data_IF_431344704944
#
_entry.id   IF_431344704944
#
_cell.length_a   1.000
_cell.length_b   1.000
_cell.length_c   1.000
_cell.angle_alpha   90.00
_cell.angle_beta   90.00
_cell.angle_gamma   90.00
#
_symmetry.space_group_name_H-M   'P 1'
#
loop_
_entity.id
_entity.type
_entity.pdbx_description
1 polymer ?
#
# COMPACT_ATOMS: atom_id res chain seq x y z
N UNK A 1 -7.34 -11.27 7.48
CA UNK A 1 -6.35 -10.70 8.55
C UNK A 1 -5.27 -10.45 8.25
N UNK A 2 -4.54 -9.51 8.62
CA UNK A 2 -3.45 -8.90 7.77
C UNK A 2 -2.37 -9.19 8.90
N UNK A 3 -1.05 -9.05 8.44
CA UNK A 3 0.07 -8.90 8.67
C UNK A 3 1.44 -8.39 7.17
N UNK A 4 1.87 -7.12 8.36
CA UNK A 4 2.68 -6.71 7.95
C UNK A 4 4.05 -6.67 8.16
N UNK A 5 5.17 -6.64 7.31
CA UNK A 5 6.80 -6.47 7.83
C UNK A 5 6.97 -5.25 7.21
N UNK A 6 8.04 -4.41 8.11
CA UNK A 6 9.15 -3.13 8.04
C UNK A 6 10.38 -4.17 7.50
N UNK A 7 10.61 -3.05 6.64
CA UNK A 7 12.30 -3.67 5.53
C UNK A 7 12.98 -2.39 5.48
N UNK A 8 14.13 -2.32 5.24
CA UNK A 8 15.06 -1.27 4.56
C UNK A 8 15.43 -2.03 3.49
N UNK A 9 15.36 -0.95 2.35
CA UNK A 9 15.94 -1.02 1.06
C UNK A 9 17.31 -1.25 0.76
N UNK A 10 17.58 -2.11 0.08
CA UNK A 10 19.26 -2.36 -0.21
C UNK A 10 19.94 -1.22 -0.59
N UNK A 11 20.69 -1.34 0.37
CA UNK A 11 22.00 -0.07 0.72
C UNK A 11 21.65 0.95 1.72
N UNK A 12 20.26 1.08 2.55
CA UNK A 12 20.22 1.46 3.68
C UNK A 12 20.42 0.44 4.63
N UNK A 13 21.56 1.13 5.39
CA UNK A 13 22.00 0.32 6.54
C UNK A 13 21.50 0.01 8.10
N UNK A 14 20.29 1.38 8.43
CA UNK A 14 19.46 1.49 9.14
C UNK A 14 18.52 2.34 9.25
N UNK A 15 17.63 2.33 10.61
CA UNK A 15 16.03 3.26 10.04
C UNK A 15 16.93 4.54 10.31
N UNK A 16 17.88 5.07 11.32
CA UNK A 16 18.70 6.15 11.34
C UNK A 16 18.92 6.64 9.71
N UNK A 17 19.84 5.90 9.38
CA UNK A 17 20.20 6.10 7.61
C UNK A 17 18.91 6.18 6.78
N UNK A 18 17.70 5.93 6.96
CA UNK A 18 16.41 5.93 6.55
C UNK A 18 15.83 7.43 6.07
N UNK A 19 16.18 7.56 7.19
CA UNK A 19 15.86 9.34 7.76
C UNK A 19 16.24 10.46 6.96
N UNK A 20 17.57 10.25 6.76
CA UNK A 20 18.26 10.61 5.91
C UNK A 20 18.26 10.86 4.61
N UNK A 21 17.83 9.53 4.07
CA UNK A 21 18.40 8.68 2.56
C UNK A 21 17.00 9.69 1.91
N UNK A 22 15.89 10.02 2.19
CA UNK A 22 15.51 11.25 1.60
C UNK A 22 16.32 12.60 1.25
N UNK A 23 16.61 13.26 1.85
CA UNK A 23 16.96 14.43 1.16
C UNK A 23 18.80 14.75 1.19
N UNK A 24 19.26 13.52 0.98
CA UNK A 24 20.29 12.88 0.22
C UNK A 24 20.33 12.18 -0.86
N UNK A 25 19.08 11.41 -1.44
CA UNK A 25 18.66 11.29 -2.60
C UNK A 25 18.67 9.73 -2.68
N UNK A 26 19.43 9.22 -1.45
CA UNK A 26 19.86 7.77 -1.73
C UNK A 26 18.55 6.71 -1.94
N UNK A 27 17.23 7.45 -0.86
CA UNK A 27 16.36 6.36 -0.70
C UNK A 27 15.93 6.54 -1.89
N UNK A 28 15.22 7.39 -2.84
CA UNK A 28 14.73 7.17 -4.02
C UNK A 28 15.37 6.56 -4.91
N UNK A 29 16.80 6.40 -5.09
CA UNK A 29 17.35 6.03 -5.81
C UNK A 29 17.78 4.21 -5.22
N UNK A 30 17.48 3.86 -4.29
CA UNK A 30 17.16 2.45 -3.88
C UNK A 30 15.95 1.63 -4.47
N UNK A 31 14.80 2.67 -4.36
CA UNK A 31 13.78 2.62 -4.39
C UNK A 31 13.23 2.46 -5.83
N UNK A 32 13.79 3.12 -6.68
CA UNK A 32 13.93 3.46 -8.34
C UNK A 32 14.63 2.24 -9.04
N UNK A 33 15.45 1.21 -7.97
CA UNK A 33 16.54 0.14 -8.36
C UNK A 33 15.82 -0.94 -8.31
N UNK A 34 15.50 -1.02 -6.94
CA UNK A 34 14.54 -2.34 -6.06
C UNK A 34 13.12 -2.24 -6.82
N UNK A 35 12.15 -1.41 -7.07
CA UNK A 35 10.69 -1.98 -7.11
C UNK A 35 10.49 -2.60 -8.55
N UNK A 36 11.09 -2.05 -9.45
CA UNK A 36 10.83 -2.68 -10.66
C UNK A 36 11.77 -4.80 -10.91
N UNK A 37 12.73 -4.65 -9.94
CA UNK A 37 13.17 -5.90 -9.41
C UNK A 37 11.61 -6.63 -8.87
N UNK A 38 11.63 -5.72 -7.63
CA UNK A 38 10.24 -6.60 -6.89
C UNK A 38 9.45 -7.27 -7.75
N UNK A 39 8.90 -6.76 -8.96
CA UNK A 39 8.02 -6.74 -9.75
C UNK A 39 8.61 -7.93 -10.59
N UNK A 40 9.71 -8.03 -11.40
CA UNK A 40 10.04 -8.83 -12.03
C UNK A 40 9.97 -10.51 -11.25
N UNK A 41 10.37 -10.19 -9.71
CA UNK A 41 10.24 -11.36 -9.16
C UNK A 41 9.56 -11.71 -8.92
N UNK A 42 7.98 -11.08 -8.27
CA UNK A 42 6.80 -11.07 -8.01
C UNK A 42 6.29 -12.28 -8.73
N UNK A 43 6.22 -11.39 -10.30
CA UNK A 43 5.40 -12.37 -11.82
C UNK A 43 6.38 -13.43 -12.03
N UNK A 44 7.83 -13.65 -11.90
CA UNK A 44 8.61 -15.15 -11.98
C UNK A 44 7.65 -15.92 -10.72
N UNK A 45 7.91 -15.33 -9.60
CA UNK A 45 6.38 -16.19 -8.16
C UNK A 45 5.41 -16.63 -8.83
N UNK A 46 5.07 -16.28 -9.73
CA UNK A 46 3.44 -16.44 -9.93
C UNK A 46 2.02 -15.50 -9.25
N UNK A 47 2.53 -14.43 -8.90
CA UNK A 47 2.14 -13.50 -8.65
C UNK A 47 1.57 -12.45 -9.92
N UNK A 48 0.13 -12.04 -9.36
CA UNK A 48 -0.26 -11.37 -10.58
C UNK A 48 -1.01 -9.63 -9.76
N UNK A 49 0.35 -9.21 -10.99
CA UNK A 49 -0.14 -7.41 -10.30
C UNK A 49 -1.55 -6.98 -10.66
N UNK A 50 -2.19 -6.27 -9.58
CA UNK A 50 -3.96 -6.31 -9.54
C UNK A 50 -3.27 -4.16 -9.73
N UNK A 51 -2.91 -3.38 -8.94
CA UNK A 51 -1.73 -2.49 -8.78
C UNK A 51 -0.86 -1.99 -8.76
N UNK A 52 -0.54 -0.48 -9.90
CA UNK A 52 0.57 -0.43 -9.50
C UNK A 52 0.65 1.51 -9.06
N UNK A 53 0.81 2.02 -7.97
CA UNK A 53 0.55 3.32 -7.67
C UNK A 53 1.98 4.11 -7.38
N UNK A 54 1.75 5.39 -7.73
CA UNK A 54 3.25 6.52 -7.70
C UNK A 54 2.48 7.56 -7.46
N UNK A 55 2.95 7.95 -5.98
CA UNK A 55 2.54 8.95 -4.99
C UNK A 55 3.93 9.97 -3.73
N UNK A 56 3.87 10.75 -4.20
CA UNK A 56 4.72 11.53 -3.19
C UNK A 56 6.29 10.67 -3.21
N UNK A 57 6.96 10.27 -4.29
CA UNK A 57 8.08 9.51 -4.90
C UNK A 57 8.16 7.91 -4.48
N UNK A 58 6.94 7.94 -3.57
CA UNK A 58 6.84 6.19 -3.43
C UNK A 58 6.25 5.94 -4.62
N UNK A 59 6.75 4.10 -4.32
CA UNK A 59 5.78 3.02 -5.36
C UNK A 59 5.33 2.44 -4.57
N UNK A 60 3.77 2.05 -4.88
CA UNK A 60 3.31 0.78 -4.67
C UNK A 60 2.61 -0.17 -5.40
N UNK A 61 3.20 -1.48 -5.08
CA UNK A 61 2.71 -3.05 -5.84
C UNK A 61 1.84 -3.69 -5.33
N UNK A 62 0.71 -3.88 -5.59
CA UNK A 62 -0.25 -4.50 -5.10
C UNK A 62 -0.43 -5.80 -6.04
N UNK A 63 -0.28 -7.00 -5.37
CA UNK A 63 -0.37 -8.69 -6.07
C UNK A 63 -1.47 -9.72 -5.16
N UNK A 64 -2.24 -10.06 -6.31
CA UNK A 64 -3.31 -11.30 -6.03
C UNK A 64 -2.20 -12.22 -5.72
N UNK A 65 -2.34 -13.70 -4.79
CA UNK A 65 -1.38 -14.18 -4.10
C UNK A 65 -2.96 -15.44 -5.08
N UNK A 66 -2.24 -16.33 -5.77
CA UNK A 66 -3.20 -17.58 -6.21
C UNK A 66 -3.86 -18.39 -5.45
N UNK A 67 -5.21 -18.93 -5.67
CA UNK A 67 -5.20 -19.80 -3.92
C UNK A 67 -4.52 -21.12 -4.36
N UNK A 68 -4.25 -21.57 -5.90
CA UNK A 68 -3.45 -22.82 -5.60
C UNK A 68 -1.82 -22.75 -4.76
N UNK A 69 -1.39 -21.59 -4.62
CA UNK A 69 -0.09 -21.11 -3.67
C UNK A 69 -1.12 -21.82 -1.88
N UNK A 70 -2.48 -21.57 -2.21
CA UNK A 70 -2.79 -21.05 -0.76
C UNK A 70 -3.85 -22.27 -0.40
N UNK A 71 -2.97 -23.62 -0.75
CA UNK A 71 -4.21 -24.57 -0.37
C UNK A 71 -4.13 -25.34 1.12
N UNK A 72 -3.31 -24.53 2.25
CA UNK A 72 -3.28 -24.53 3.02
C UNK A 72 -4.49 -23.52 3.97
N UNK A 73 -5.49 -23.24 3.15
CA UNK A 73 -6.90 -22.73 3.92
C UNK A 73 -7.35 -23.69 3.97
N UNK A 74 -7.69 -24.45 5.22
CA UNK A 74 -8.97 -25.61 5.81
C UNK A 74 -10.06 -25.19 4.70
N UNK A 75 -10.80 -26.84 4.49
CA UNK A 75 -11.82 -26.89 4.05
C UNK A 75 -13.24 -25.68 3.67
N UNK A 76 -12.76 -24.95 5.23
CA UNK A 76 -13.98 -24.11 5.40
C UNK A 76 -13.51 -22.96 4.70
N UNK A 77 -12.70 -22.22 4.08
CA UNK A 77 -12.40 -21.34 3.77
C UNK A 77 -13.59 -20.67 2.54
N UNK A 78 -14.25 -19.85 3.37
CA UNK A 78 -15.54 -19.37 2.19
C UNK A 78 -14.58 -18.87 0.57
N UNK A 79 -15.03 -18.97 -0.72
CA UNK A 79 -15.05 -18.25 -2.07
C UNK A 79 -15.14 -16.82 -1.58
N UNK A 80 -16.15 -16.00 -0.58
CA UNK A 80 -16.38 -14.97 -0.85
C UNK A 80 -15.32 -14.73 -0.16
N UNK A 81 -14.42 -14.90 0.89
CA UNK A 81 -13.75 -14.27 1.73
C UNK A 81 -12.40 -13.31 1.18
N UNK A 82 -12.26 -13.53 -0.31
CA UNK A 82 -11.30 -11.99 -1.50
C UNK A 82 -10.44 -13.17 -1.60
N UNK A 83 -9.75 -13.03 -2.54
CA UNK A 83 -8.76 -13.36 -2.96
C UNK A 83 -7.41 -12.83 -1.98
N UNK A 84 -6.51 -13.36 -1.76
CA UNK A 84 -5.58 -12.85 -0.68
C UNK A 84 -4.78 -12.07 -1.49
N UNK A 85 -4.35 -10.95 -1.07
CA UNK A 85 -3.36 -10.05 -1.49
C UNK A 85 -2.50 -9.81 -0.93
N UNK A 86 -1.50 -9.20 -1.53
CA UNK A 86 -0.14 -9.13 -1.29
C UNK A 86 0.84 -7.65 -1.52
N UNK A 87 0.59 -6.78 -0.59
CA UNK A 87 0.96 -5.58 -0.99
C UNK A 87 2.60 -4.83 -0.67
N UNK A 88 3.22 -4.46 -1.61
CA UNK A 88 4.88 -4.16 -1.24
C UNK A 88 4.45 -2.17 -1.84
N UNK A 89 4.88 -1.41 -0.44
CA UNK A 89 5.04 -0.08 -0.91
C UNK A 89 6.56 0.20 -0.07
N UNK A 90 6.93 1.17 -1.03
CA UNK A 90 8.71 1.55 -1.15
C UNK A 90 8.58 3.06 -1.21
N UNK A 91 9.09 3.29 0.03
CA UNK A 91 9.10 5.05 0.84
C UNK A 91 10.01 5.82 0.22
N UNK A 92 9.91 6.60 0.28
CA UNK A 92 11.25 7.98 -0.43
C UNK A 92 12.30 7.86 0.49
N UNK A 93 12.43 7.57 1.91
CA UNK A 93 13.36 7.10 2.73
C UNK A 93 13.84 6.09 2.61
N UNK A 94 13.80 5.01 1.54
CA UNK A 94 14.19 3.98 1.71
C UNK A 94 14.16 2.81 2.52
N UNK A 95 12.65 3.55 3.70
CA UNK A 95 11.90 1.76 3.96
C UNK A 95 10.88 1.28 2.70
N UNK A 96 10.86 0.46 3.15
CA UNK A 96 9.79 -0.66 2.60
C UNK A 96 8.73 -1.22 3.30
N UNK A 97 7.21 -0.86 3.29
CA UNK A 97 6.84 -1.89 3.79
C UNK A 97 6.03 -2.95 2.86
N UNK A 98 6.32 -4.23 3.31
CA UNK A 98 5.03 -5.45 2.91
C UNK A 98 4.28 -6.17 3.51
N UNK A 99 2.73 -6.27 2.76
CA UNK A 99 1.69 -7.06 3.76
C UNK A 99 0.93 -8.07 2.58
N UNK A 100 1.15 -8.66 4.14
CA UNK A 100 -0.33 -9.79 3.65
C UNK A 100 -2.03 -9.60 4.07
N UNK A 101 -2.58 -9.57 2.99
CA UNK A 101 -3.94 -9.97 3.86
C UNK A 101 -4.76 -11.46 3.14
N UNK A 102 -4.58 -12.23 4.27
CA UNK A 102 -5.12 -13.61 4.32
C UNK A 102 -6.65 -13.90 4.97
N UNK A 103 -7.11 -15.20 4.23
CA UNK A 103 -8.07 -15.57 5.42
C UNK A 103 -7.72 -17.14 5.61
N UNK A 104 -6.69 -16.97 7.06
CA UNK A 104 -6.34 -18.21 7.80
C UNK A 104 -5.81 -17.40 8.97
N UNK A 105 -5.09 -18.01 10.16
CA UNK A 105 -4.29 -17.73 10.96
C UNK A 105 -3.24 -16.90 11.23
N UNK A 106 -3.10 -16.09 12.24
CA UNK A 106 -1.70 -14.88 12.32
C UNK A 106 -0.44 -16.00 11.96
N UNK A 107 -0.17 -16.81 12.74
CA UNK A 107 1.08 -17.74 12.53
C UNK A 107 1.36 -18.04 10.85
N UNK A 108 0.09 -18.66 10.39
CA UNK A 108 0.40 -19.09 8.80
C UNK A 108 0.38 -17.87 7.98
N UNK A 109 -0.12 -16.72 8.36
CA UNK A 109 -0.43 -15.52 7.68
C UNK A 109 1.22 -14.89 7.86
N UNK A 110 1.77 -14.87 9.25
CA UNK A 110 3.33 -14.34 9.08
C UNK A 110 4.43 -15.26 8.26
N UNK A 111 3.86 -16.68 8.92
CA UNK A 111 5.17 -17.38 7.81
C UNK A 111 4.93 -17.08 6.44
N UNK A 112 3.91 -16.82 5.67
CA UNK A 112 3.66 -16.39 4.16
C UNK A 112 4.05 -15.44 4.02
N UNK A 113 3.85 -14.52 4.57
CA UNK A 113 3.77 -12.85 4.25
C UNK A 113 5.83 -13.06 4.32
N UNK A 114 6.51 -14.00 5.28
CA UNK A 114 8.06 -13.50 5.35
C UNK A 114 8.30 -14.90 3.80
N UNK A 115 7.53 -15.56 3.31
CA UNK A 115 7.95 -16.64 2.25
C UNK A 115 7.69 -15.40 0.73
N UNK A 116 6.71 -14.55 1.00
CA UNK A 116 6.89 -13.47 0.08
C UNK A 116 7.78 -12.61 -0.20
N UNK A 117 8.13 -12.03 1.11
CA UNK A 117 8.87 -11.40 1.06
C UNK A 117 10.48 -11.69 0.93
N UNK A 118 10.68 -13.01 0.90
CA UNK A 118 12.34 -13.66 0.33
C UNK A 118 11.97 -14.09 -0.57
N UNK A 119 11.15 -13.88 -1.44
CA UNK A 119 11.48 -13.97 -2.88
C UNK A 119 11.08 -12.90 -3.80
N UNK A 120 10.48 -11.99 -3.58
CA UNK A 120 10.06 -10.67 -3.74
C UNK A 120 11.06 -9.45 -3.66
N UNK A 121 12.02 -9.64 -2.45
CA UNK A 121 12.89 -8.58 -1.61
C UNK A 121 13.88 -9.53 -1.08
N UNK A 122 14.48 -10.18 -1.56
CA UNK A 122 15.48 -11.24 -0.86
C UNK A 122 17.10 -10.15 -0.66
N UNK A 123 17.14 -9.16 -0.79
CA UNK A 123 18.19 -8.13 -0.51
C UNK A 123 17.77 -7.10 0.46
N UNK A 124 16.58 -6.89 0.85
CA UNK A 124 15.73 -5.75 1.70
C UNK A 124 15.79 -6.84 3.11
N UNK A 125 16.46 -6.06 4.31
CA UNK A 125 16.90 -6.35 5.49
C UNK A 125 15.46 -6.21 6.19
N UNK A 126 14.88 -7.37 6.65
CA UNK A 126 13.29 -7.29 7.77
C UNK A 126 14.05 -6.71 9.07
N UNK A 127 13.33 -5.59 10.14
CA UNK A 127 13.42 -4.73 10.45
C UNK A 127 12.50 -5.07 11.82
N UNK A 128 11.35 -5.04 11.24
CA UNK A 128 10.31 -5.22 12.24
C UNK A 128 9.23 -6.27 11.31
N UNK A 129 7.74 -6.86 12.53
CA UNK A 129 6.79 -6.92 11.60
C UNK A 129 5.78 -6.78 13.20
N UNK A 130 4.30 -6.61 12.28
CA UNK A 130 2.95 -6.61 13.24
C UNK A 130 2.08 -7.19 12.47
N UNK A 131 1.75 -7.82 13.24
CA UNK A 131 0.37 -8.70 12.96
C UNK A 131 -1.07 -7.65 13.51
N UNK A 132 -2.26 -7.57 12.27
CA UNK A 132 -3.36 -7.06 13.05
C UNK A 132 -3.79 -5.73 12.34
N UNK A 133 -2.90 -5.47 11.06
CA UNK A 133 -3.54 -4.40 10.64
C UNK A 133 -4.34 -4.44 9.91
N UNK A 134 -6.31 -3.42 9.59
CA UNK A 134 -6.83 -4.36 8.79
C UNK A 134 -6.69 -3.28 7.68
N UNK A 135 -7.05 -3.59 6.31
CA UNK A 135 -6.37 -3.16 5.14
C UNK A 135 -7.93 -1.71 5.24
N UNK A 136 -7.73 -0.40 5.04
CA UNK A 136 -8.86 0.43 4.67
C UNK A 136 -9.61 -0.20 3.27
N UNK A 137 -11.06 -0.66 4.16
CA UNK A 137 -12.02 -1.00 2.72
C UNK A 137 -12.00 0.38 1.71
N UNK A 138 -11.82 -0.50 0.79
CA UNK A 138 -12.23 0.28 -0.69
C UNK A 138 -13.58 0.36 -0.52
N UNK A 139 -13.92 1.87 -0.52
CA UNK A 139 -15.19 2.34 -0.82
C UNK A 139 -15.82 2.00 -1.88
N UNK A 140 -16.24 0.24 -1.76
CA UNK A 140 -17.21 0.12 -2.77
C UNK A 140 -18.00 0.86 -3.13
N UNK A 141 -18.24 1.86 -4.67
CA UNK A 141 -18.87 2.81 -4.84
C UNK A 141 -20.26 2.66 -3.57
N UNK A 142 -20.31 3.88 -3.07
CA UNK A 142 -21.30 4.12 -2.38
C UNK A 142 -21.46 5.99 -2.77
N UNK A 143 -22.79 5.70 -3.02
CA UNK A 143 -23.15 7.40 -4.26
C UNK A 143 -22.99 8.18 -2.76
N UNK A 144 -22.50 9.82 -3.60
CA UNK A 144 -22.02 10.53 -3.19
C UNK A 144 -23.46 10.77 -1.72
N UNK A 145 -23.02 11.34 -0.86
CA UNK A 145 -24.33 11.61 -0.10
C UNK A 145 -24.87 12.96 -0.42
N UNK A 146 -25.50 13.22 -0.99
CA UNK A 146 -26.48 14.16 -1.38
C UNK A 146 -26.60 15.23 -0.81
N UNK A 147 -26.07 16.43 -0.86
CA UNK A 147 -25.99 18.00 0.16
C UNK A 147 -27.13 17.79 0.60
N UNK A 148 -27.70 17.28 2.00
CA UNK A 148 -28.36 18.11 2.70
C UNK A 148 -28.69 19.46 2.38
N UNK A 149 -29.30 20.34 1.78
CA UNK A 149 -29.41 22.00 1.75
C UNK A 149 -29.84 22.23 3.32
N UNK A 150 -29.03 22.52 4.15
CA UNK A 150 -29.80 23.85 5.15
C UNK A 150 -28.61 24.79 5.75
N UNK A 151 -29.00 25.58 5.05
CA UNK A 151 -27.95 26.98 5.19
C UNK A 151 -28.70 28.06 4.59
N UNK A 152 -29.63 28.58 5.45
CA UNK A 152 -30.35 29.66 5.62
C UNK A 152 -29.91 30.43 5.97
N UNK A 153 -28.90 31.21 5.27
CA UNK A 153 -28.25 32.82 5.24
C UNK A 153 -28.73 34.07 4.21
N UNK A 154 -29.73 34.37 4.37
CA UNK A 154 -30.30 35.77 4.04
C UNK A 154 -28.68 36.75 3.57
N UNK A 155 -28.38 37.06 2.28
CA UNK A 155 -28.06 38.17 2.36
C UNK A 155 -28.40 39.59 2.25
N UNK A 156 -27.93 40.25 2.90
CA UNK A 156 -28.76 41.38 2.60
C UNK A 156 -27.97 42.23 1.55
N UNK A 157 -28.90 42.67 0.42
CA UNK A 157 -28.80 43.62 -0.47
C UNK A 157 -28.43 44.68 -0.38
N UNK A 158 -27.07 45.04 -0.69
CA UNK A 158 -26.89 46.49 -1.30
C UNK A 158 -27.03 47.07 -2.93
N UNK A 159 -27.07 48.02 -3.45
CA UNK A 159 -27.56 48.41 -4.61
C UNK A 159 -26.20 48.75 -5.06
N UNK A 160 -25.63 48.68 -6.23
CA UNK A 160 -25.29 49.34 -7.68
C UNK A 160 -24.52 51.08 -7.04
N UNK A 161 -23.39 50.84 -7.65
CA UNK A 161 -22.85 52.26 -8.34
C UNK A 161 -22.63 51.88 -9.91
N UNK A 162 -23.09 52.59 -10.42
CA UNK A 162 -23.60 52.96 -11.90
C UNK A 162 -22.34 53.81 -12.32
N UNK A 163 -22.00 53.53 -13.39
CA UNK A 163 -20.14 54.12 -13.84
C UNK A 163 -20.97 55.13 -15.67
N UNK A 164 -21.07 56.53 -15.29
CA UNK A 164 -21.53 57.68 -16.20
C UNK A 164 -20.88 59.03 -15.84
N UNK A 165 -19.93 59.54 -16.38
CA UNK A 165 -19.16 59.64 -17.96
C UNK A 165 -18.44 60.23 -17.46
N UNK A 166 -17.42 60.73 -18.41
CA UNK A 166 -16.61 62.24 -19.23
C UNK A 166 -17.08 63.25 -17.98
#
# INVERSE_FOLDING_TARGET
>A
MAFEMLLLAPGIPSLAAARSAQSDGSGPRAIAAEAPRALRRARAGGLRLVEEARFNDAIRLEFEVDAAVTADAGPDADPDDGAARFRVEFSPDGTVFAQLWWAGDDAAAEARCRDLVARTLPTSEVIGSNPGWEPPRERSGGAAPAASAQGDEALPATPSADPLSE
#
